data_IF_500951590421
#
_entry.id   IF_500951590421
#
_cell.length_a   1.000
_cell.length_b   1.000
_cell.length_c   1.000
_cell.angle_alpha   90.00
_cell.angle_beta   90.00
_cell.angle_gamma   90.00
#
_symmetry.space_group_name_H-M   'P 1'
#
loop_
_entity.id
_entity.type
_entity.pdbx_description
1 polymer ?
#
# COMPACT_ATOMS: atom_id res chain seq x y z
N UNK A 1 -28.60 15.58 3.42
CA UNK A 1 -28.67 15.57 4.87
C UNK A 1 -27.07 15.63 5.23
N UNK A 2 -26.74 16.85 6.12
CA UNK A 2 -25.57 16.41 6.73
C UNK A 2 -25.55 14.96 7.76
N UNK A 3 -24.22 13.98 7.05
CA UNK A 3 -23.76 12.60 7.37
C UNK A 3 -23.42 12.55 9.06
N UNK A 4 -22.65 11.85 9.63
CA UNK A 4 -22.40 11.20 10.46
C UNK A 4 -21.49 12.51 11.32
N UNK A 5 -21.84 13.09 12.03
CA UNK A 5 -21.04 14.26 13.16
C UNK A 5 -19.51 13.51 13.27
N UNK A 6 -18.56 14.30 13.23
CA UNK A 6 -17.28 14.28 13.22
C UNK A 6 -17.09 13.17 14.24
N UNK A 7 -17.23 13.16 15.37
CA UNK A 7 -16.76 12.45 16.54
C UNK A 7 -16.96 10.62 15.93
N UNK A 8 -18.39 11.06 15.54
CA UNK A 8 -19.26 9.16 15.33
C UNK A 8 -17.95 8.35 14.48
N UNK A 9 -17.24 9.07 13.28
CA UNK A 9 -16.46 8.71 12.46
C UNK A 9 -15.22 8.45 12.70
N UNK A 10 -14.63 9.18 13.85
CA UNK A 10 -13.33 8.76 14.84
C UNK A 10 -13.87 7.73 15.54
N UNK A 11 -14.62 7.74 16.05
CA UNK A 11 -15.05 6.37 17.00
C UNK A 11 -15.32 5.02 15.93
N UNK A 12 -16.54 5.20 14.98
CA UNK A 12 -16.37 3.93 14.07
C UNK A 12 -14.99 3.46 13.53
N UNK A 13 -14.64 4.42 12.90
CA UNK A 13 -13.17 3.98 12.14
C UNK A 13 -11.91 3.42 13.19
N UNK A 14 -12.31 3.46 14.96
CA UNK A 14 -10.97 3.43 15.66
C UNK A 14 -9.80 4.84 15.51
N UNK A 15 -10.22 5.88 14.96
CA UNK A 15 -8.91 6.71 15.14
C UNK A 15 -8.43 7.04 16.19
N UNK A 16 -7.61 7.25 16.36
CA UNK A 16 -7.06 8.30 17.49
C UNK A 16 -5.92 9.86 16.96
N UNK A 17 -6.32 10.50 17.43
CA UNK A 17 -5.83 11.78 17.08
C UNK A 17 -4.38 11.88 17.89
N UNK A 18 -3.37 12.18 16.43
CA UNK A 18 -2.08 12.03 16.58
C UNK A 18 -1.59 13.48 16.00
N UNK A 19 -0.65 13.74 16.66
CA UNK A 19 0.59 15.21 16.55
C UNK A 19 1.82 14.59 15.84
N UNK A 20 1.25 15.03 14.40
CA UNK A 20 2.54 14.38 13.48
C UNK A 20 3.51 15.45 13.08
N UNK A 21 4.83 15.68 13.65
CA UNK A 21 5.88 16.35 13.54
C UNK A 21 5.54 17.45 12.24
N UNK A 22 5.57 16.72 11.35
CA UNK A 22 5.60 16.81 9.36
C UNK A 22 4.50 18.00 9.38
N UNK A 23 2.99 18.07 10.41
CA UNK A 23 2.24 18.39 10.01
C UNK A 23 1.64 19.54 10.69
N UNK A 24 1.26 21.03 10.41
CA UNK A 24 0.41 21.85 11.40
C UNK A 24 -0.65 21.60 12.48
N UNK A 25 -1.29 20.20 11.85
CA UNK A 25 -2.63 20.23 12.55
C UNK A 25 -2.78 18.91 12.96
N UNK A 26 -3.42 18.50 14.00
CA UNK A 26 -3.52 17.45 14.53
C UNK A 26 -4.25 16.34 13.33
N UNK A 27 -3.67 15.17 13.51
CA UNK A 27 -4.28 14.16 12.36
C UNK A 27 -5.03 13.12 12.76
N UNK A 28 -6.12 12.57 12.51
CA UNK A 28 -7.08 11.57 13.09
C UNK A 28 -6.46 9.61 12.62
N UNK A 29 -5.51 8.75 12.90
CA UNK A 29 -5.29 7.96 12.40
C UNK A 29 -5.23 6.81 13.07
N UNK A 30 -5.43 5.34 12.55
CA UNK A 30 -5.64 4.31 12.92
C UNK A 30 -4.13 3.43 13.32
N UNK A 31 -4.03 3.18 14.63
CA UNK A 31 -3.17 2.98 15.57
C UNK A 31 -3.15 1.20 14.51
N UNK A 32 -2.13 0.49 14.16
CA UNK A 32 -1.57 -0.26 13.73
C UNK A 32 -1.17 -1.24 14.90
N UNK A 33 -1.67 -2.32 15.56
CA UNK A 33 -0.63 -2.94 16.93
C UNK A 33 -0.57 -1.88 17.89
N UNK A 34 -1.20 -0.59 18.28
CA UNK A 34 -1.32 0.12 19.51
C UNK A 34 -0.33 1.02 19.23
N UNK A 35 0.27 1.13 17.96
CA UNK A 35 0.99 2.38 17.40
C UNK A 35 0.78 3.08 16.05
N UNK A 36 0.64 4.28 16.22
CA UNK A 36 0.88 5.06 14.79
C UNK A 36 2.07 5.36 13.90
N UNK A 37 1.96 5.12 12.49
CA UNK A 37 3.25 5.58 11.79
C UNK A 37 3.23 7.16 11.55
N UNK A 38 3.42 7.66 11.93
CA UNK A 38 3.88 8.92 11.39
C UNK A 38 4.57 8.42 9.74
N UNK A 39 4.29 10.52 9.74
CA UNK A 39 4.10 10.54 8.31
C UNK A 39 5.74 10.02 7.63
N UNK A 40 6.67 10.71 8.30
CA UNK A 40 8.30 10.10 7.97
C UNK A 40 8.56 9.01 8.05
N UNK A 41 8.31 7.72 8.57
CA UNK A 41 8.47 6.87 9.29
C UNK A 41 7.41 5.71 8.33
N UNK A 42 6.43 6.35 7.92
CA UNK A 42 5.54 5.99 6.40
C UNK A 42 6.31 6.02 4.99
N UNK A 43 6.82 7.26 4.90
CA UNK A 43 7.44 7.62 3.88
C UNK A 43 8.94 6.29 3.57
N UNK A 44 9.60 6.35 4.61
CA UNK A 44 10.57 5.75 4.92
C UNK A 44 10.51 4.15 4.28
N UNK A 45 9.02 3.54 4.65
CA UNK A 45 9.00 2.28 4.31
C UNK A 45 8.41 2.33 3.17
N UNK A 46 8.10 3.22 2.52
CA UNK A 46 7.48 3.41 1.21
C UNK A 46 8.69 3.32 0.22
N UNK A 47 10.22 4.29 0.48
CA UNK A 47 11.40 4.44 0.15
C UNK A 47 12.02 2.64 -0.03
N UNK A 48 11.60 2.23 1.10
CA UNK A 48 12.65 0.86 1.43
C UNK A 48 11.87 -0.05 0.15
N UNK A 49 10.46 -0.14 0.35
CA UNK A 49 9.19 -1.38 -0.73
C UNK A 49 10.03 -0.26 -2.21
N UNK A 50 9.81 0.87 -2.47
CA UNK A 50 10.54 0.82 -4.18
C UNK A 50 12.06 0.59 -4.45
N UNK A 51 12.73 0.60 -3.42
CA UNK A 51 14.23 0.13 -3.24
C UNK A 51 14.04 -1.37 -3.68
N UNK A 52 13.30 -2.01 -2.37
CA UNK A 52 13.54 -3.56 -2.63
C UNK A 52 12.80 -4.04 -4.12
N UNK A 53 11.63 -3.34 -4.69
CA UNK A 53 11.20 -3.91 -5.95
C UNK A 53 12.30 -3.67 -6.86
N UNK A 54 12.69 -2.81 -6.71
CA UNK A 54 13.96 -2.28 -7.99
C UNK A 54 14.78 -3.12 -8.15
N UNK A 55 15.65 -3.32 -6.40
CA UNK A 55 16.70 -4.64 -6.58
C UNK A 55 15.99 -6.11 -6.83
N UNK A 56 14.70 -6.25 -6.68
CA UNK A 56 14.30 -7.75 -7.04
C UNK A 56 14.53 -8.12 -8.37
N UNK A 57 13.99 -6.66 -9.43
CA UNK A 57 13.99 -6.57 -10.70
C UNK A 57 15.69 -6.66 -11.55
N UNK A 58 16.57 -6.45 -10.54
CA UNK A 58 17.87 -6.39 -10.98
C UNK A 58 18.27 -5.17 -11.84
N UNK A 59 17.49 -3.55 -11.40
CA UNK A 59 17.27 -2.72 -12.25
C UNK A 59 18.62 -1.07 -11.05
N UNK A 60 19.38 -1.17 -12.14
CA UNK A 60 20.09 -0.09 -11.34
C UNK A 60 19.05 1.55 -11.22
N UNK A 61 19.22 2.32 -10.15
CA UNK A 61 19.09 3.48 -9.95
C UNK A 61 18.68 4.29 -11.33
N UNK A 62 19.98 4.29 -12.23
CA UNK A 62 19.88 4.87 -13.12
C UNK A 62 18.81 4.09 -14.33
N UNK A 63 19.02 3.16 -14.38
CA UNK A 63 17.87 2.82 -15.74
C UNK A 63 16.95 2.80 -15.06
N UNK A 64 16.33 2.49 -14.06
CA UNK A 64 14.84 2.78 -13.40
C UNK A 64 14.55 4.17 -13.23
N UNK A 65 15.41 5.26 -13.34
CA UNK A 65 15.26 6.82 -13.18
C UNK A 65 15.18 7.44 -14.41
N UNK A 66 15.52 6.40 -15.76
CA UNK A 66 15.39 6.44 -16.99
C UNK A 66 14.33 6.19 -17.73
N UNK A 67 13.63 5.15 -17.47
CA UNK A 67 12.59 4.64 -17.25
C UNK A 67 10.93 5.44 -17.14
N UNK A 68 11.00 5.97 -15.89
CA UNK A 68 10.41 6.97 -15.38
C UNK A 68 10.42 8.14 -15.47
N UNK A 69 11.30 8.49 -16.52
CA UNK A 69 12.06 10.22 -17.02
C UNK A 69 12.07 10.97 -16.61
N UNK A 70 13.33 10.95 -15.58
CA UNK A 70 13.52 11.50 -14.41
C UNK A 70 14.92 11.70 -13.99
N UNK A 71 15.85 12.14 -13.61
CA UNK A 71 17.35 11.95 -13.40
C UNK A 71 16.87 10.89 -11.98
N UNK A 72 18.83 10.38 -11.67
CA UNK A 72 18.89 9.47 -11.16
C UNK A 72 18.90 9.92 -9.77
N UNK A 73 19.55 11.31 -9.09
CA UNK A 73 19.68 12.46 -8.23
C UNK A 73 18.20 12.24 -7.63
N UNK A 74 17.12 12.94 -8.29
CA UNK A 74 16.01 12.93 -8.31
C UNK A 74 15.00 11.33 -7.84
N UNK A 75 15.02 10.33 -8.30
CA UNK A 75 14.96 9.10 -8.20
C UNK A 75 15.40 8.53 -7.08
N UNK A 76 16.90 8.75 -6.85
CA UNK A 76 17.48 8.67 -5.54
C UNK A 76 16.74 9.17 -3.88
N UNK A 77 16.67 10.31 -4.16
CA UNK A 77 15.57 10.53 -2.86
C UNK A 77 14.41 10.59 -2.83
N UNK A 78 13.71 9.27 -4.14
CA UNK A 78 12.48 8.32 -3.39
C UNK A 78 12.43 7.37 -2.70
N UNK A 79 13.89 6.67 -2.90
CA UNK A 79 14.31 5.83 -2.01
C UNK A 79 15.04 5.92 -1.14
N UNK A 80 15.73 6.65 -0.84
CA UNK A 80 16.20 7.39 0.73
C UNK A 80 14.77 8.31 1.65
N UNK A 81 13.67 8.24 1.41
CA UNK A 81 12.61 9.39 1.98
C UNK A 81 12.82 10.76 1.55
N UNK A 82 13.92 11.29 1.20
CA UNK A 82 13.99 12.73 0.85
C UNK A 82 12.84 13.58 0.01
N UNK A 83 11.88 12.80 -0.65
CA UNK A 83 11.05 13.18 -1.61
C UNK A 83 9.92 12.22 -1.63
N UNK A 84 8.38 13.19 -1.43
CA UNK A 84 7.08 12.12 -1.16
C UNK A 84 7.30 11.78 -2.82
N UNK A 85 6.23 10.99 -2.87
CA UNK A 85 6.36 10.19 -4.59
C UNK A 85 4.46 10.38 -4.33
N UNK A 86 4.54 11.08 -5.83
CA UNK A 86 3.26 11.70 -6.24
C UNK A 86 2.64 9.75 -6.49
N UNK A 87 1.26 9.85 -6.28
CA UNK A 87 0.38 8.69 -7.12
C UNK A 87 0.72 8.19 -8.17
N UNK A 88 0.48 9.54 -9.27
CA UNK A 88 0.87 9.57 -10.49
C UNK A 88 2.41 9.12 -10.64
N UNK A 89 3.51 9.37 -9.98
CA UNK A 89 4.61 8.90 -10.21
C UNK A 89 4.33 7.44 -9.23
N UNK A 90 3.42 6.76 -8.33
CA UNK A 90 3.77 5.41 -7.96
C UNK A 90 3.22 4.56 -9.34
N UNK A 91 2.21 5.27 -9.77
CA UNK A 91 1.49 4.22 -10.97
C UNK A 91 2.40 4.20 -11.78
N UNK A 92 3.10 4.91 -12.13
CA UNK A 92 4.32 4.76 -13.48
C UNK A 92 5.43 3.33 -12.98
N UNK A 93 5.90 3.86 -11.64
CA UNK A 93 6.56 2.92 -11.11
C UNK A 93 6.10 1.61 -11.21
N UNK A 94 5.11 1.52 -10.91
CA UNK A 94 4.11 0.42 -10.82
C UNK A 94 4.14 -0.24 -12.10
N UNK A 95 4.51 0.47 -12.96
CA UNK A 95 4.50 -0.35 -14.60
C UNK A 95 5.67 -0.52 -15.03
N UNK A 96 6.78 0.42 -15.16
CA UNK A 96 7.94 0.15 -14.87
C UNK A 96 8.63 -1.25 -13.82
N UNK A 97 8.18 -1.54 -12.56
CA UNK A 97 8.36 -2.43 -11.74
C UNK A 97 7.65 -3.83 -12.19
N UNK A 98 6.95 -3.38 -13.13
CA UNK A 98 5.60 -4.79 -13.45
C UNK A 98 5.22 -5.43 -11.94
N UNK A 99 5.14 -4.51 -11.54
CA UNK A 99 4.58 -4.62 -9.81
C UNK A 99 2.68 -3.78 -9.34
N UNK A 100 2.14 -4.35 -8.70
CA UNK A 100 0.74 -3.67 -8.52
C UNK A 100 0.86 -2.36 -7.42
N UNK A 101 0.43 -1.74 -7.06
CA UNK A 101 0.45 -1.19 -6.03
C UNK A 101 0.22 -1.62 -4.36
N UNK A 102 -0.50 -2.40 -4.42
CA UNK A 102 -0.56 -2.71 -3.14
C UNK A 102 0.62 -3.63 -2.62
N UNK A 103 1.51 -4.42 -3.80
CA UNK A 103 2.89 -5.05 -3.64
C UNK A 103 3.92 -3.92 -2.74
N UNK A 104 3.74 -3.05 -3.38
CA UNK A 104 4.19 -1.51 -2.84
C UNK A 104 3.94 -1.00 -1.68
N UNK A 105 2.87 -0.98 -1.09
CA UNK A 105 1.82 -0.32 -0.35
C UNK A 105 1.75 -1.14 1.12
N UNK A 106 1.50 -2.74 1.13
CA UNK A 106 1.72 -3.75 1.63
C UNK A 106 2.51 -3.88 2.65
N UNK A 107 3.79 -3.00 2.05
CA UNK A 107 5.03 -2.99 3.08
C UNK A 107 5.07 -2.07 3.77
N UNK A 108 4.29 -0.91 3.13
CA UNK A 108 4.46 0.52 4.28
C UNK A 108 3.19 0.52 5.33
N UNK A 109 1.83 -0.08 4.87
CA UNK A 109 1.09 -0.61 5.83
C UNK A 109 -0.01 -1.70 5.60
N UNK A 110 0.84 -2.59 6.09
CA UNK A 110 0.07 -4.04 5.95
C UNK A 110 -1.04 -4.34 6.67
N UNK A 111 -1.66 -3.45 7.55
CA UNK A 111 -2.98 -3.30 8.34
C UNK A 111 -4.26 -3.13 7.18
N UNK A 112 -3.57 -2.21 6.29
CA UNK A 112 -4.98 -2.07 5.53
C UNK A 112 -5.28 -3.32 4.13
N UNK A 113 -4.06 -4.35 4.27
CA UNK A 113 -4.34 -5.40 3.74
C UNK A 113 -5.12 -6.85 4.54
N UNK A 114 -4.92 -6.69 5.39
CA UNK A 114 -5.28 -8.51 6.14
C UNK A 114 -5.35 -7.67 7.79
N UNK A 115 -6.00 -8.83 8.48
CA UNK A 115 -6.29 -8.62 9.87
C UNK A 115 -5.06 -9.06 10.51
N UNK A 116 -4.31 -9.78 10.52
CA UNK A 116 -2.87 -10.10 10.93
C UNK A 116 -1.44 -10.51 9.89
N UNK A 117 -0.65 -10.98 9.85
CA UNK A 117 0.52 -10.79 8.67
C UNK A 117 0.27 -12.14 8.19
N UNK A 118 -0.45 -13.03 8.51
CA UNK A 118 -0.74 -14.29 7.97
C UNK A 118 -1.94 -14.53 6.96
N UNK A 119 -2.81 -13.63 7.44
CA UNK A 119 -3.83 -13.04 6.82
C UNK A 119 -3.55 -12.61 5.59
N UNK A 120 -2.90 -11.18 5.99
CA UNK A 120 -2.41 -10.37 4.85
C UNK A 120 -1.27 -11.34 3.61
N UNK A 121 -0.87 -12.35 4.40
CA UNK A 121 0.38 -12.86 3.35
C UNK A 121 -0.76 -13.97 2.53
N UNK A 122 -1.45 -14.23 2.73
CA UNK A 122 -2.47 -15.43 2.44
C UNK A 122 -3.22 -14.62 1.21
N UNK A 123 -3.69 -13.37 1.49
CA UNK A 123 -4.36 -12.37 0.35
C UNK A 123 -3.38 -12.15 -0.27
N UNK A 124 -2.32 -11.66 -0.51
CA UNK A 124 -1.41 -11.65 -1.64
C UNK A 124 -1.33 -12.51 -2.16
N UNK A 125 -0.91 -14.07 -1.82
CA UNK A 125 -0.65 -14.61 -2.40
C UNK A 125 -2.27 -15.19 -3.39
N UNK A 126 -3.03 -15.26 -2.46
CA UNK A 126 -4.44 -15.20 -3.43
C UNK A 126 -4.90 -14.35 -4.54
N UNK A 127 -4.53 -12.96 -4.16
CA UNK A 127 -4.63 -11.88 -6.09
C UNK A 127 -3.30 -12.14 -6.47
N UNK A 128 -2.42 -12.78 -6.38
CA UNK A 128 -1.10 -13.37 -7.35
C UNK A 128 -2.04 -14.48 -8.17
N UNK A 129 -2.58 -15.40 -7.60
CA UNK A 129 -2.80 -16.85 -8.23
C UNK A 129 -4.24 -16.16 -8.95
N UNK A 130 -4.97 -15.16 -8.61
CA UNK A 130 -6.42 -14.72 -9.07
C UNK A 130 -5.98 -14.09 -10.45
N UNK A 131 -5.14 -12.99 -10.91
CA UNK A 131 -4.17 -12.31 -11.48
C UNK A 131 -3.94 -13.26 -13.14
N UNK A 132 -3.82 -14.70 -12.75
CA UNK A 132 -2.87 -15.15 -13.24
C UNK A 132 -4.18 -16.03 -13.95
N UNK A 133 -5.24 -15.85 -13.71
CA UNK A 133 -6.79 -16.31 -14.36
C UNK A 133 -7.13 -15.49 -15.59
N UNK A 134 -7.95 -16.16 -16.75
CA UNK A 134 -8.36 -15.10 -17.61
C UNK A 134 -9.91 -15.11 -17.34
N UNK A 135 -10.47 -14.27 -18.20
CA UNK A 135 -11.68 -13.77 -18.04
C UNK A 135 -12.68 -15.27 -17.41
N UNK A 136 -12.26 -16.10 -17.78
CA UNK A 136 -13.39 -17.31 -17.70
C UNK A 136 -12.95 -17.99 -16.30
N UNK A 137 -11.74 -18.00 -16.40
CA UNK A 137 -10.94 -18.68 -14.43
C UNK A 137 -11.53 -17.91 -13.62
N UNK A 138 -11.36 -16.37 -13.66
CA UNK A 138 -12.52 -15.33 -13.15
C UNK A 138 -13.68 -15.58 -12.43
N UNK A 139 -14.90 -15.85 -13.52
CA UNK A 139 -15.86 -16.09 -13.50
C UNK A 139 -16.13 -17.55 -12.66
N UNK A 140 -15.42 -18.65 -12.73
CA UNK A 140 -15.93 -19.67 -12.25
C UNK A 140 -15.56 -19.59 -10.48
N UNK A 141 -13.97 -18.74 -10.19
CA UNK A 141 -14.00 -18.30 -9.23
C UNK A 141 -15.17 -17.43 -8.19
N UNK A 142 -15.23 -16.82 -8.98
CA UNK A 142 -16.67 -15.36 -8.44
C UNK A 142 -17.94 -16.32 -8.07
N UNK A 143 -17.79 -17.39 -9.01
CA UNK A 143 -19.07 -18.29 -8.19
C UNK A 143 -19.08 -18.87 -7.11
N UNK A 144 -17.84 -20.09 -7.16
CA UNK A 144 -17.38 -20.54 -6.17
C UNK A 144 -16.99 -19.27 -4.92
N UNK A 145 -16.38 -18.12 -4.52
CA UNK A 145 -16.05 -17.93 -3.52
C UNK A 145 -17.28 -17.56 -2.28
N UNK A 146 -18.39 -17.43 -3.05
CA UNK A 146 -19.90 -16.61 -2.28
C UNK A 146 -20.04 -18.26 -1.10
N UNK A 147 -20.12 -19.56 -1.79
CA UNK A 147 -20.36 -20.71 -1.20
C UNK A 147 -19.76 -21.19 -0.24
N UNK A 148 -17.95 -20.73 0.12
CA UNK A 148 -17.09 -20.51 0.91
C UNK A 148 -17.28 -19.71 2.16
N UNK A 149 -17.70 -18.56 2.05
CA UNK A 149 -18.80 -17.73 2.90
C UNK A 149 -19.81 -18.10 3.66
N UNK A 150 -20.86 -18.96 3.23
CA UNK A 150 -21.83 -19.30 3.45
C UNK A 150 -21.78 -20.73 4.70
N UNK A 151 -20.58 -21.10 5.61
CA UNK A 151 -20.25 -21.84 6.52
C UNK A 151 -20.61 -20.99 7.76
N UNK A 152 -21.68 -20.67 8.44
CA UNK A 152 -21.86 -20.89 9.68
C UNK A 152 -23.52 -20.12 10.14
N UNK A 153 -24.82 -20.88 10.10
CA UNK A 153 -25.64 -21.08 10.99
C UNK A 153 -25.55 -22.32 11.60
#
# INVERSE_FOLDING_TARGET
MAGPVFENWVDTLGLMEVHDPALEKPTYRKPQNGRVLLAEELETRIAEALRVHRTNRRLSVQKFAKLLGIGSRTYARYETGQSKLTVSRLVHACEALGAHPEDLLEHAAPHLFGKDKEHTRLLRLTFNELRKLDTRGLEVIRVVLPHLTTKEK
#
